data_IF_054380957940
#
_entry.id   IF_054380957940
#
_cell.length_a   1.000
_cell.length_b   1.000
_cell.length_c   1.000
_cell.angle_alpha   90.00
_cell.angle_beta   90.00
_cell.angle_gamma   90.00
#
_symmetry.space_group_name_H-M   'P 1'
#
loop_
_entity.id
_entity.type
_entity.pdbx_description
1 polymer ?
#
# COMPACT_ATOMS: atom_id res chain seq x y z
N UNK A 1 12.68 -22.69 15.89
CA UNK A 1 12.87 -21.24 15.61
C UNK A 1 13.66 -21.41 13.67
N UNK A 2 14.57 -22.00 13.56
CA UNK A 2 14.56 -22.37 12.32
C UNK A 2 13.77 -22.91 11.43
N UNK A 3 12.69 -23.64 11.88
CA UNK A 3 11.62 -23.62 10.96
C UNK A 3 10.82 -22.18 10.54
N UNK A 4 10.39 -21.78 11.52
CA UNK A 4 10.28 -20.23 11.44
C UNK A 4 10.54 -19.14 10.46
N UNK A 5 12.01 -19.32 10.90
CA UNK A 5 13.24 -18.07 9.88
C UNK A 5 12.96 -18.89 8.57
N UNK A 6 12.70 -20.21 8.10
CA UNK A 6 13.05 -20.79 6.65
C UNK A 6 11.46 -20.72 6.35
N UNK A 7 10.43 -20.07 6.84
CA UNK A 7 9.18 -19.87 6.25
C UNK A 7 9.20 -18.79 5.88
N UNK A 8 10.07 -18.11 6.38
CA UNK A 8 9.98 -16.27 5.86
C UNK A 8 10.82 -16.23 4.77
N UNK A 9 11.24 -16.71 4.26
CA UNK A 9 12.62 -16.72 3.32
C UNK A 9 11.66 -16.48 1.89
N UNK A 10 10.12 -17.15 1.75
CA UNK A 10 9.44 -16.91 0.27
C UNK A 10 9.38 -15.36 0.49
N UNK A 11 8.93 -14.80 1.80
CA UNK A 11 8.69 -13.34 1.83
C UNK A 11 9.64 -12.49 1.58
N UNK A 12 10.95 -12.80 2.05
CA UNK A 12 12.41 -11.93 1.64
C UNK A 12 12.61 -12.16 0.32
N UNK A 13 12.17 -13.33 -0.31
CA UNK A 13 12.81 -13.51 -1.67
C UNK A 13 11.84 -12.31 -2.40
N UNK A 14 10.85 -12.53 -2.18
CA UNK A 14 9.77 -11.28 -2.71
C UNK A 14 9.99 -10.07 -2.92
N UNK A 15 10.13 -9.81 -1.65
CA UNK A 15 10.63 -8.36 -1.32
C UNK A 15 12.02 -7.92 -2.27
N UNK A 16 12.90 -9.04 -1.93
CA UNK A 16 14.47 -8.33 -2.72
C UNK A 16 13.63 -8.50 -4.16
N UNK A 17 13.00 -9.54 -4.79
CA UNK A 17 12.12 -9.44 -6.13
C UNK A 17 11.43 -8.12 -6.66
N UNK A 18 10.97 -7.68 -6.05
CA UNK A 18 10.01 -6.70 -5.83
C UNK A 18 10.91 -5.37 -5.65
N UNK A 19 11.81 -5.28 -5.22
CA UNK A 19 12.68 -4.24 -5.50
C UNK A 19 14.04 -4.33 -6.68
N UNK A 20 14.24 -5.28 -7.12
CA UNK A 20 15.08 -4.96 -8.07
C UNK A 20 14.47 -4.63 -9.20
N UNK A 21 12.83 -5.16 -9.39
CA UNK A 21 12.01 -4.20 -10.62
C UNK A 21 11.55 -3.21 -10.23
N UNK A 22 10.82 -2.61 -8.86
CA UNK A 22 9.90 -1.91 -8.66
C UNK A 22 10.72 -0.57 -7.84
N UNK A 23 12.45 -0.59 -7.57
CA UNK A 23 12.59 0.48 -6.98
C UNK A 23 12.59 2.01 -7.24
N UNK A 24 12.26 2.80 -6.53
CA UNK A 24 12.19 4.06 -6.70
C UNK A 24 9.97 4.34 -7.85
N UNK A 25 9.68 3.25 -7.45
CA UNK A 25 8.32 3.16 -8.27
C UNK A 25 7.46 4.45 -7.14
N UNK A 26 6.56 5.10 -7.69
CA UNK A 26 5.57 6.32 -7.20
C UNK A 26 4.31 5.55 -6.71
N UNK A 27 4.03 5.27 -5.95
CA UNK A 27 2.64 4.71 -4.70
C UNK A 27 2.01 5.94 -3.66
N UNK A 28 0.86 5.60 -3.73
CA UNK A 28 0.15 6.21 -2.78
C UNK A 28 -0.25 5.39 -1.53
N UNK A 29 -0.73 5.82 -0.67
CA UNK A 29 -1.01 4.79 0.38
C UNK A 29 -1.96 5.65 1.42
N UNK A 30 -3.09 5.03 1.87
CA UNK A 30 -4.13 5.52 2.68
C UNK A 30 -4.15 6.00 4.39
N UNK A 31 -2.55 5.24 4.58
CA UNK A 31 -2.49 5.31 5.96
C UNK A 31 -1.26 4.90 6.05
N UNK A 32 -0.63 4.72 6.98
CA UNK A 32 0.92 4.09 7.55
C UNK A 32 0.91 2.57 7.74
N UNK A 33 0.00 1.59 7.35
CA UNK A 33 0.69 0.30 8.34
C UNK A 33 1.03 -0.16 6.95
N UNK A 34 1.20 0.17 5.54
CA UNK A 34 2.25 -0.96 4.49
C UNK A 34 3.46 0.08 4.48
N UNK A 35 4.05 0.84 5.37
CA UNK A 35 5.25 1.78 5.19
C UNK A 35 6.39 0.46 5.59
N UNK A 36 5.88 -0.73 6.03
CA UNK A 36 7.20 -1.66 6.38
C UNK A 36 6.72 -2.39 5.22
N UNK A 37 6.42 -2.33 4.33
CA UNK A 37 6.51 -3.00 2.96
C UNK A 37 7.36 -2.11 1.88
N UNK A 38 6.69 -1.01 1.77
CA UNK A 38 7.17 -0.31 0.80
C UNK A 38 8.72 0.53 0.95
N UNK A 39 9.15 0.41 2.18
CA UNK A 39 10.19 0.68 2.93
C UNK A 39 11.23 -0.37 2.38
N UNK A 40 11.28 -1.63 2.48
CA UNK A 40 12.54 -2.64 2.17
C UNK A 40 12.25 -2.63 0.67
N UNK A 41 10.93 -2.43 -0.08
CA UNK A 41 11.09 -2.59 -1.84
C UNK A 41 11.57 -1.05 -2.27
N UNK A 42 11.93 -0.20 -1.24
CA UNK A 42 12.46 1.55 -1.97
C UNK A 42 11.18 2.12 -2.82
N UNK A 43 10.23 1.45 -2.77
CA UNK A 43 8.63 2.18 -3.27
C UNK A 43 8.94 3.51 -3.04
N UNK A 44 8.97 4.71 -3.86
CA UNK A 44 8.37 5.93 -3.91
C UNK A 44 7.11 6.36 -2.96
N UNK A 45 6.79 6.85 -2.09
CA UNK A 45 5.48 7.48 -1.56
C UNK A 45 5.04 8.58 -1.50
N UNK A 46 4.43 8.89 -2.29
CA UNK A 46 3.86 10.30 -2.94
C UNK A 46 3.16 11.26 -1.46
N UNK A 47 2.30 10.21 -1.56
CA UNK A 47 1.37 10.64 -0.49
C UNK A 47 1.78 11.57 1.05
N UNK A 48 1.31 12.56 1.15
CA UNK A 48 1.80 13.36 2.07
C UNK A 48 2.25 12.47 3.82
N UNK A 49 2.23 12.71 4.41
CA UNK A 49 3.03 11.84 5.56
C UNK A 49 1.93 11.95 6.91
N UNK A 50 1.48 13.41 6.94
CA UNK A 50 0.27 13.89 7.36
C UNK A 50 -0.87 13.75 7.17
N UNK A 51 -1.04 13.46 5.62
CA UNK A 51 -2.38 13.01 5.89
C UNK A 51 -2.82 10.95 6.21
N UNK A 52 -1.43 10.29 5.79
CA UNK A 52 -1.48 8.85 6.16
C UNK A 52 -1.59 9.10 7.76
N UNK A 53 -0.84 9.99 8.86
CA UNK A 53 -1.17 10.00 10.41
C UNK A 53 -1.99 10.28 10.16
N UNK A 54 -2.97 11.14 9.89
CA UNK A 54 -4.04 11.56 10.05
C UNK A 54 -4.93 10.31 10.01
N UNK A 55 -5.32 9.47 8.74
CA UNK A 55 -6.42 8.57 8.81
C UNK A 55 -5.43 7.65 9.53
N UNK A 56 -4.44 7.06 9.94
CA UNK A 56 -4.05 6.10 10.98
C UNK A 56 -4.84 6.74 12.39
N UNK A 57 -4.90 7.62 12.87
CA UNK A 57 -5.04 8.09 14.19
C UNK A 57 -6.52 8.35 14.17
N UNK A 58 -7.39 8.14 13.33
CA UNK A 58 -9.24 8.59 13.04
C UNK A 58 -9.58 9.92 12.72
N UNK A 59 -8.38 10.42 12.39
CA UNK A 59 -8.81 12.06 12.56
C UNK A 59 -8.51 12.61 10.90
N UNK A 60 -9.34 13.40 10.80
CA UNK A 60 -9.32 13.99 9.11
C UNK A 60 -8.03 14.78 9.10
N UNK A 61 -7.87 14.31 7.40
CA UNK A 61 -6.30 14.65 7.06
C UNK A 61 -6.38 16.15 7.05
N UNK A 62 -5.78 17.27 7.04
CA UNK A 62 -5.44 18.78 6.42
C UNK A 62 -5.47 18.52 5.03
N UNK A 63 -6.67 19.69 4.40
CA UNK A 63 -7.04 20.07 3.27
C UNK A 63 -6.36 20.03 2.24
N UNK A 64 -5.11 20.97 2.78
CA UNK A 64 -4.03 20.56 1.90
C UNK A 64 -3.68 19.36 0.98
N UNK A 65 -3.08 18.43 2.07
CA UNK A 65 -2.81 17.10 2.01
C UNK A 65 -4.15 16.32 1.51
N UNK A 66 -5.57 16.29 1.73
CA UNK A 66 -5.81 15.77 0.86
C UNK A 66 -6.31 16.04 -0.92
N UNK A 67 -5.80 17.52 -1.06
CA UNK A 67 -5.89 18.48 -2.71
C UNK A 67 -4.56 17.73 -3.03
N UNK A 68 -3.61 17.66 -2.37
CA UNK A 68 -2.53 17.08 -3.08
C UNK A 68 -2.77 15.45 -3.82
N UNK A 69 -3.28 14.71 -2.65
CA UNK A 69 -3.39 13.15 -2.60
C UNK A 69 -4.56 13.20 -3.87
N UNK A 70 -5.16 13.98 -4.05
CA UNK A 70 -6.33 13.85 -4.92
C UNK A 70 -5.61 14.34 -6.44
N UNK A 71 -4.31 15.14 -6.32
CA UNK A 71 -4.11 15.54 -7.55
C UNK A 71 -2.98 14.31 -8.14
N UNK A 72 -2.30 13.56 -6.90
CA UNK A 72 -1.15 12.42 -7.63
C UNK A 72 -2.15 11.31 -8.49
N UNK A 73 -3.36 11.50 -8.34
CA UNK A 73 -4.02 10.51 -8.12
C UNK A 73 -4.66 10.69 -9.99
N UNK A 74 -5.61 12.24 -9.56
CA UNK A 74 -5.80 12.28 -11.33
C UNK A 74 -4.51 12.58 -12.30
N UNK A 75 -3.62 12.90 -12.33
CA UNK A 75 -2.45 13.19 -12.66
C UNK A 75 -1.61 12.15 -12.90
N UNK A 76 -1.98 11.19 -12.62
CA UNK A 76 -1.14 9.92 -12.48
C UNK A 76 0.25 9.96 -11.94
N UNK A 77 0.55 10.56 -11.13
CA UNK A 77 1.42 10.54 -10.58
C UNK A 77 1.88 9.04 -9.49
N UNK A 78 0.96 8.18 -9.54
CA UNK A 78 1.53 7.28 -8.78
C UNK A 78 0.70 6.10 -9.99
N UNK A 79 1.87 4.61 -9.71
CA UNK A 79 1.64 4.03 -10.55
C UNK A 79 0.31 2.99 -9.85
N UNK A 80 0.09 2.62 -8.36
CA UNK A 80 -0.88 1.91 -7.37
C UNK A 80 -1.39 3.06 -6.23
N UNK A 81 -2.14 2.45 -5.82
CA UNK A 81 -3.32 3.13 -4.51
C UNK A 81 -3.57 1.88 -3.92
N UNK A 82 -2.48 2.06 -2.47
CA UNK A 82 -2.62 0.75 -1.76
C UNK A 82 -3.57 1.63 -0.48
N UNK A 83 -4.57 0.71 0.25
CA UNK A 83 -5.38 1.33 0.76
C UNK A 83 -6.12 -0.29 1.83
N UNK A 84 -5.85 0.67 3.57
CA UNK A 84 -6.37 -0.49 4.06
C UNK A 84 -8.21 -0.79 4.24
N UNK A 85 -8.27 -1.86 4.16
CA UNK A 85 -9.73 -2.11 3.81
C UNK A 85 -10.47 -2.10 4.90
N UNK A 86 -9.86 -1.84 5.87
CA UNK A 86 -10.72 -1.89 7.49
C UNK A 86 -10.52 -0.50 8.25
N UNK A 87 -10.05 0.40 7.59
CA UNK A 87 -9.87 2.02 7.69
C UNK A 87 -10.77 2.52 6.29
N UNK A 88 -12.22 2.71 6.47
CA UNK A 88 -13.03 3.24 5.86
C UNK A 88 -13.97 4.07 6.15
N UNK A 89 -13.72 5.37 5.28
CA UNK A 89 -13.86 7.02 5.84
C UNK A 89 -14.25 7.72 3.93
N UNK A 90 -14.91 8.82 4.45
CA UNK A 90 -15.08 8.96 3.28
C UNK A 90 -13.99 9.91 2.12
N UNK A 91 -13.26 10.23 2.87
CA UNK A 91 -12.32 10.54 2.26
C UNK A 91 -11.60 9.56 1.43
N UNK A 92 -11.06 8.48 2.04
CA UNK A 92 -10.28 7.21 1.45
C UNK A 92 -11.64 6.43 0.36
N UNK A 93 -12.89 6.93 0.58
CA UNK A 93 -13.35 6.27 -0.26
C UNK A 93 -13.22 7.28 -1.83
N UNK A 94 -13.51 8.34 -1.29
CA UNK A 94 -13.20 9.26 -2.91
C UNK A 94 -11.85 9.02 -3.35
N UNK A 95 -10.87 8.67 -2.91
CA UNK A 95 -9.42 8.50 -3.27
C UNK A 95 -9.56 7.30 -4.19
N UNK A 96 -10.42 5.97 -3.56
CA UNK A 96 -10.40 4.72 -4.24
C UNK A 96 -11.27 4.84 -5.33
N UNK A 97 -12.36 6.05 -5.60
CA UNK A 97 -13.40 6.18 -7.11
C UNK A 97 -12.77 6.76 -7.92
N UNK A 98 -11.61 8.10 -7.28
CA UNK A 98 -10.77 9.02 -7.81
C UNK A 98 -9.89 8.13 -8.70
N UNK A 99 -9.22 6.44 -8.01
CA UNK A 99 -7.99 5.71 -8.54
C UNK A 99 -8.96 5.00 -9.70
N UNK A 100 -10.04 4.77 -9.33
CA UNK A 100 -11.24 3.92 -10.44
C UNK A 100 -10.95 4.63 -11.75
N UNK A 101 -11.54 6.15 -11.61
CA UNK A 101 -12.12 6.53 -12.89
C UNK A 101 -10.72 6.81 -13.31
N UNK A 102 -9.50 7.05 -12.63
CA UNK A 102 -8.36 7.20 -13.44
C UNK A 102 -7.15 6.41 -13.75
N UNK A 103 -8.25 5.00 -13.26
CA UNK A 103 -7.62 3.85 -14.04
C UNK A 103 -6.04 3.27 -13.60
N UNK A 104 -5.98 4.18 -12.52
CA UNK A 104 -4.98 3.39 -10.93
C UNK A 104 -5.37 1.75 -10.45
N UNK A 105 -4.46 1.05 -10.50
CA UNK A 105 -4.99 -0.55 -9.93
C UNK A 105 -4.75 -0.08 -8.55
N UNK A 106 -5.82 -0.79 -7.74
CA UNK A 106 -5.75 -0.31 -6.14
C UNK A 106 -5.33 -1.97 -5.41
N UNK A 107 -4.42 -1.63 -4.76
CA UNK A 107 -4.15 -2.60 -3.65
C UNK A 107 -4.63 -2.99 -2.14
N UNK A 108 -5.07 -3.82 -1.58
CA UNK A 108 -5.96 -3.74 -0.60
C UNK A 108 -4.77 -4.58 0.30
N UNK A 109 -5.03 -4.09 1.46
CA UNK A 109 -3.93 -4.50 2.64
C UNK A 109 -5.20 -4.72 3.84
N UNK A 110 -4.63 -5.66 4.59
CA UNK A 110 -5.34 -5.44 6.72
C UNK A 110 -4.51 -4.94 7.34
N UNK A 111 -4.70 -4.05 8.43
CA UNK A 111 -3.72 -4.42 10.23
C UNK A 111 -3.86 -5.57 10.55
N UNK A 112 -5.04 -6.39 10.18
CA UNK A 112 -4.71 -7.94 10.82
C UNK A 112 -5.09 -8.69 10.00
N UNK A 113 -4.30 -9.65 10.59
CA UNK A 113 -4.29 -11.32 9.60
C UNK A 113 -5.93 -11.99 9.35
N UNK A 114 -6.33 -12.26 8.20
CA UNK A 114 -7.40 -12.99 7.74
C UNK A 114 -7.60 -14.12 8.28
N UNK A 115 -8.86 -14.59 9.08
CA UNK A 115 -9.25 -15.73 8.97
C UNK A 115 -9.12 -16.94 8.49
N UNK A 116 -7.89 -18.10 9.09
CA UNK A 116 -7.70 -19.29 8.00
C UNK A 116 -6.62 -19.05 7.06
N UNK A 117 -5.77 -17.68 7.58
CA UNK A 117 -3.85 -17.79 7.16
C UNK A 117 -3.29 -17.74 8.12
N UNK A 118 -2.29 -18.14 7.68
CA UNK A 118 -1.08 -18.22 8.12
C UNK A 118 -0.30 -16.56 7.94
N UNK A 119 0.70 -15.97 9.05
CA UNK A 119 1.43 -14.80 8.64
C UNK A 119 2.32 -14.63 7.27
N UNK A 120 3.22 -16.00 7.11
CA UNK A 120 3.60 -16.42 5.46
C UNK A 120 2.51 -16.31 4.72
N UNK A 121 1.50 -16.91 4.71
CA UNK A 121 0.15 -16.65 3.46
C UNK A 121 0.00 -14.94 3.22
N UNK A 122 -0.64 -14.56 4.51
CA UNK A 122 -1.31 -12.95 4.63
C UNK A 122 0.30 -12.34 3.80
N UNK A 123 1.73 -12.46 4.26
CA UNK A 123 2.16 -11.16 3.57
C UNK A 123 2.33 -11.83 2.55
N UNK A 124 2.63 -12.76 2.05
CA UNK A 124 3.00 -12.81 0.62
C UNK A 124 1.50 -12.56 -0.46
N UNK A 125 0.60 -12.99 -0.07
CA UNK A 125 -0.60 -12.79 -0.66
C UNK A 125 -1.02 -10.96 -0.70
N UNK A 126 -0.51 -10.46 0.12
CA UNK A 126 -0.48 -8.46 -0.04
C UNK A 126 0.71 -8.29 -1.08
N UNK A 127 2.06 -9.00 -0.84
CA UNK A 127 3.23 -8.72 -1.64
C UNK A 127 2.41 -9.35 -3.24
N UNK A 128 2.46 -10.07 -3.40
CA UNK A 128 1.35 -10.79 -4.81
C UNK A 128 0.37 -9.50 -5.99
N UNK A 129 -0.36 -8.90 -4.78
CA UNK A 129 -1.46 -8.11 -5.32
C UNK A 129 -0.60 -7.09 -5.35
N UNK A 130 0.47 -6.83 -5.00
CA UNK A 130 1.40 -5.24 -5.26
C UNK A 130 2.17 -5.92 -6.23
N UNK A 131 2.44 -6.83 -6.68
CA UNK A 131 3.70 -7.24 -8.35
C UNK A 131 2.27 -7.15 -9.00
N UNK A 132 1.32 -7.49 -8.74
CA UNK A 132 0.20 -7.91 -9.94
C UNK A 132 -0.66 -6.22 -10.74
N UNK A 133 -0.32 -5.47 -9.72
CA UNK A 133 -0.75 -4.28 -9.32
C UNK A 133 0.79 -3.39 -10.47
N UNK A 134 1.37 -3.60 -9.90
CA UNK A 134 2.72 -2.95 -10.70
C UNK A 134 3.26 -3.26 -12.00
N UNK A 135 2.30 -4.04 -12.64
CA UNK A 135 2.72 -5.17 -13.81
C UNK A 135 2.76 -6.56 -13.87
N UNK A 136 3.00 -6.88 -12.90
CA UNK A 136 3.64 -7.96 -12.83
C UNK A 136 5.00 -8.23 -12.82
#
# INVERSE_FOLDING_TARGET
MSTFLASLAPIQQKLNDLKARYNGTPVGLTETIFLYQTNPIGLKVLTPFDFEKAIAEGNDPPADTVLTTNDQISQHQIKVLIYNVQTVTPVTTNLQNEAKQANIPIVPVSETMPPGKTYQQWMLDQLNALQTALGG
#
